data_IF_300325913326
#
_entry.id   IF_300325913326
#
_cell.length_a   1.000
_cell.length_b   1.000
_cell.length_c   1.000
_cell.angle_alpha   90.00
_cell.angle_beta   90.00
_cell.angle_gamma   90.00
#
_symmetry.space_group_name_H-M   'P 1'
#
loop_
_entity.id
_entity.type
_entity.pdbx_description
1 polymer ?
#
# COMPACT_ATOMS: atom_id res chain seq x y z
N UNK A 1 43.95 -4.79 54.60
CA UNK A 1 44.18 -5.13 53.21
C UNK A 1 42.62 -5.70 52.70
N UNK A 2 41.95 -5.28 51.95
CA UNK A 2 40.65 -4.96 51.35
C UNK A 2 40.91 -4.89 49.86
N UNK A 3 40.97 -6.32 49.05
CA UNK A 3 40.85 -6.23 47.47
C UNK A 3 39.84 -5.68 47.21
N UNK A 4 39.51 -4.69 46.38
CA UNK A 4 38.31 -3.86 45.84
C UNK A 4 38.48 -4.61 44.03
N UNK A 5 37.89 -5.57 44.54
CA UNK A 5 37.24 -6.11 43.11
C UNK A 5 36.15 -4.67 42.35
N UNK A 6 36.39 -4.48 41.25
CA UNK A 6 36.66 -3.73 40.41
C UNK A 6 35.57 -4.39 38.98
N UNK A 7 34.13 -4.82 39.31
CA UNK A 7 33.23 -4.87 38.39
C UNK A 7 33.47 -4.09 37.44
N UNK A 8 34.09 -4.70 36.23
CA UNK A 8 33.42 -4.50 34.78
C UNK A 8 32.84 -5.02 34.57
N UNK A 9 31.35 -3.76 34.47
CA UNK A 9 30.00 -4.16 33.93
C UNK A 9 30.28 -4.10 32.27
N UNK A 10 30.57 -5.14 31.64
CA UNK A 10 30.47 -5.55 30.13
C UNK A 10 29.12 -4.63 29.95
N UNK A 11 29.37 -3.59 28.85
CA UNK A 11 27.65 -3.39 28.55
C UNK A 11 27.36 -4.18 27.30
N UNK A 12 26.49 -5.23 27.23
CA UNK A 12 26.26 -5.31 25.81
C UNK A 12 26.17 -4.44 24.83
N UNK A 13 27.19 -4.71 23.90
CA UNK A 13 27.10 -3.74 22.66
C UNK A 13 25.27 -3.88 22.07
N UNK A 14 24.55 -2.67 21.89
CA UNK A 14 23.58 -2.61 21.04
C UNK A 14 23.82 -3.07 19.75
N UNK A 15 23.70 -4.04 19.54
CA UNK A 15 23.94 -4.48 17.71
C UNK A 15 22.44 -4.21 17.70
N UNK A 16 21.99 -3.15 17.32
CA UNK A 16 20.77 -2.82 16.57
C UNK A 16 20.33 -3.33 15.54
N UNK A 17 19.56 -5.16 15.74
CA UNK A 17 19.12 -5.93 14.93
C UNK A 17 17.66 -5.21 14.84
N UNK A 18 17.68 -4.32 13.61
CA UNK A 18 16.48 -3.56 12.50
C UNK A 18 15.18 -5.11 12.56
N UNK A 19 14.43 -3.81 13.79
CA UNK A 19 12.81 -4.71 14.02
C UNK A 19 12.21 -4.82 12.80
N UNK A 20 12.63 -6.47 12.22
CA UNK A 20 11.48 -7.12 11.30
C UNK A 20 10.22 -7.18 11.86
N UNK A 21 9.44 -6.47 10.75
CA UNK A 21 8.05 -7.54 11.32
C UNK A 21 7.34 -8.28 10.29
N UNK A 22 6.55 -9.09 10.85
CA UNK A 22 6.08 -10.06 9.72
C UNK A 22 6.69 -11.01 9.02
N UNK A 23 6.26 -11.28 8.14
CA UNK A 23 7.03 -12.65 7.13
C UNK A 23 8.06 -11.62 6.38
N UNK A 24 8.76 -12.34 5.46
CA UNK A 24 10.05 -11.50 4.40
C UNK A 24 9.42 -12.68 2.90
N UNK A 25 10.28 -11.91 2.06
CA UNK A 25 10.03 -12.51 0.57
C UNK A 25 10.51 -14.00 0.39
N UNK A 26 11.74 -14.16 1.48
CA UNK A 26 12.45 -15.20 1.41
C UNK A 26 11.58 -16.26 1.59
N UNK A 27 11.03 -16.31 2.89
CA UNK A 27 10.04 -17.30 3.98
C UNK A 27 8.94 -17.66 2.89
N UNK A 28 8.24 -16.38 1.98
CA UNK A 28 7.05 -16.74 1.36
C UNK A 28 7.19 -17.31 0.37
N UNK A 29 8.48 -17.25 -0.16
CA UNK A 29 9.06 -18.14 -1.72
C UNK A 29 9.37 -19.53 -1.81
N UNK A 30 9.92 -19.65 0.18
CA UNK A 30 9.85 -20.81 0.47
C UNK A 30 9.16 -21.84 0.75
N UNK A 31 7.44 -20.74 0.51
CA UNK A 31 6.34 -21.65 1.01
C UNK A 31 5.67 -21.83 2.43
N UNK A 32 7.02 -21.02 3.29
CA UNK A 32 6.35 -21.09 4.56
C UNK A 32 5.76 -19.95 5.27
N UNK A 33 5.30 -19.21 4.63
CA UNK A 33 4.10 -18.09 5.25
C UNK A 33 2.79 -18.57 4.80
N UNK A 34 2.19 -18.59 5.57
CA UNK A 34 0.87 -19.34 5.92
C UNK A 34 -0.13 -17.75 6.54
N UNK A 35 -0.79 -17.68 5.76
CA UNK A 35 -1.87 -16.50 5.50
C UNK A 35 -3.00 -16.95 6.05
N UNK A 36 -3.66 -16.64 7.58
CA UNK A 36 -4.75 -16.67 7.83
C UNK A 36 -5.85 -15.59 7.56
N UNK A 37 -7.15 -15.59 6.97
CA UNK A 37 -7.68 -14.67 6.43
C UNK A 37 -8.83 -14.36 7.55
N UNK A 38 -8.94 -14.88 8.39
CA UNK A 38 -9.65 -14.64 9.63
C UNK A 38 -8.96 -13.97 10.31
N UNK A 39 -7.75 -14.30 10.88
CA UNK A 39 -7.03 -13.59 11.25
C UNK A 39 -6.53 -11.93 11.25
N UNK A 40 -6.27 -12.21 9.59
CA UNK A 40 -6.17 -10.71 8.98
C UNK A 40 -7.11 -9.94 9.31
N UNK A 41 -8.21 -10.26 8.91
CA UNK A 41 -9.61 -9.39 8.99
C UNK A 41 -9.90 -8.29 10.52
N UNK A 42 -9.39 -9.73 11.43
CA UNK A 42 -9.83 -9.28 12.64
C UNK A 42 -8.64 -8.45 13.20
N UNK A 43 -7.50 -8.55 12.76
CA UNK A 43 -6.71 -7.69 12.79
C UNK A 43 -6.88 -6.76 12.35
N UNK A 44 -6.85 -6.20 11.27
CA UNK A 44 -7.28 -5.17 10.29
C UNK A 44 -8.38 -4.41 11.43
N UNK A 45 -9.50 -5.18 11.57
CA UNK A 45 -10.41 -4.32 12.57
C UNK A 45 -9.68 -3.42 13.65
N UNK A 46 -9.03 -4.28 14.46
CA UNK A 46 -8.88 -3.69 15.58
C UNK A 46 -7.83 -2.58 15.52
N UNK A 47 -6.98 -2.74 14.33
CA UNK A 47 -6.04 -1.45 13.56
C UNK A 47 -6.66 -0.66 13.47
N UNK A 48 -7.91 -0.60 12.84
CA UNK A 48 -8.76 0.47 12.25
C UNK A 48 -9.40 2.17 13.01
N UNK A 49 -9.48 1.12 14.19
CA UNK A 49 -10.61 2.10 15.05
C UNK A 49 -8.97 3.43 15.63
N UNK A 50 -7.89 3.23 15.57
CA UNK A 50 -7.24 4.24 16.01
C UNK A 50 -6.80 5.48 14.86
N UNK A 51 -7.24 4.51 13.74
CA UNK A 51 -6.54 6.04 12.51
C UNK A 51 -7.92 6.18 11.45
N UNK A 52 -9.09 5.71 11.77
CA UNK A 52 -10.13 6.20 10.91
C UNK A 52 -10.56 7.56 10.51
N UNK A 53 -10.18 8.54 11.47
CA UNK A 53 -10.97 9.95 11.19
C UNK A 53 -9.71 10.51 10.47
N UNK A 54 -8.38 10.12 10.59
CA UNK A 54 -7.14 10.23 9.25
C UNK A 54 -7.32 9.96 8.56
N UNK A 55 -7.85 8.56 7.74
CA UNK A 55 -7.83 8.65 6.57
C UNK A 55 -8.84 8.70 6.13
N UNK A 56 -10.52 8.57 6.78
CA UNK A 56 -11.43 9.56 6.01
C UNK A 56 -11.52 11.13 5.92
N UNK A 57 -10.99 11.92 6.70
CA UNK A 57 -10.50 13.22 6.42
C UNK A 57 -9.67 13.27 5.13
N UNK A 58 -7.90 12.41 5.00
CA UNK A 58 -7.08 12.29 4.13
C UNK A 58 -7.76 12.14 2.66
N UNK A 59 -8.57 11.27 2.79
CA UNK A 59 -9.53 10.28 1.56
C UNK A 59 -10.78 11.92 1.02
N UNK A 60 -11.16 12.40 2.02
CA UNK A 60 -12.08 13.49 1.78
C UNK A 60 -11.10 14.94 1.51
N UNK A 61 -10.09 14.85 1.56
CA UNK A 61 -9.67 16.68 1.01
C UNK A 61 -8.74 15.98 0.04
N UNK A 62 -8.30 14.70 -0.52
CA UNK A 62 -7.61 14.59 -1.93
C UNK A 62 -8.69 14.30 -2.87
N UNK A 63 -10.08 13.66 -2.45
CA UNK A 63 -11.18 13.81 -3.41
C UNK A 63 -11.86 15.61 -4.15
N UNK A 64 -12.17 15.46 -2.93
CA UNK A 64 -12.13 17.15 -2.85
C UNK A 64 -10.55 18.21 -4.07
N UNK A 65 -9.74 17.91 -3.80
CA UNK A 65 -8.91 18.40 -4.50
C UNK A 65 -8.81 17.76 -6.28
N UNK A 66 -9.00 16.49 -5.78
CA UNK A 66 -9.56 15.62 -7.64
C UNK A 66 -10.66 16.54 -8.11
N UNK A 67 -11.81 16.16 -7.08
CA UNK A 67 -13.29 17.44 -8.24
C UNK A 67 -12.52 19.01 -8.33
N UNK A 68 -11.91 19.50 -7.69
CA UNK A 68 -11.74 21.07 -8.17
C UNK A 68 -10.90 21.12 -9.29
N UNK A 69 -9.77 20.16 -9.52
CA UNK A 69 -8.80 19.75 -10.46
C UNK A 69 -9.72 19.29 -11.41
N UNK A 70 -10.91 18.32 -11.51
CA UNK A 70 -11.46 17.90 -12.40
C UNK A 70 -12.44 19.32 -13.07
N UNK A 71 -12.67 20.08 -12.05
CA UNK A 71 -13.74 21.38 -12.86
C UNK A 71 -12.71 22.29 -13.54
N UNK A 72 -11.59 22.42 -12.84
CA UNK A 72 -11.01 23.46 -13.57
C UNK A 72 -10.84 22.93 -14.89
N UNK A 73 -10.10 21.76 -15.28
CA UNK A 73 -9.93 20.91 -16.54
C UNK A 73 -11.24 20.72 -17.21
N UNK A 74 -12.23 20.86 -16.58
CA UNK A 74 -13.42 20.50 -17.52
C UNK A 74 -14.08 22.31 -17.77
N UNK A 75 -13.59 23.59 -17.40
CA UNK A 75 -13.90 24.11 -17.67
C UNK A 75 -12.83 24.95 -18.87
N UNK A 76 -11.56 24.76 -18.92
CA UNK A 76 -10.09 24.86 -19.68
C UNK A 76 -10.30 23.84 -21.69
N UNK A 77 -10.81 22.70 -21.06
CA UNK A 77 -11.01 21.84 -22.26
C UNK A 77 -12.65 21.17 -22.80
N UNK A 78 -14.10 22.41 -22.24
CA UNK A 78 -15.13 21.44 -22.39
C UNK A 78 -15.52 20.62 -21.33
N UNK A 79 -16.90 20.69 -20.54
CA UNK A 79 -17.37 19.55 -20.67
C UNK A 79 -18.39 18.64 -21.19
N UNK A 80 -18.37 18.64 -22.38
CA UNK A 80 -18.78 17.55 -23.56
C UNK A 80 -18.36 17.80 -24.52
N UNK A 81 -18.41 16.62 -25.29
CA UNK A 81 -16.66 16.47 -26.79
C UNK A 81 -15.74 16.93 -26.30
N UNK A 82 -15.11 16.64 -25.37
CA UNK A 82 -13.66 16.54 -24.97
C UNK A 82 -12.82 15.65 -26.17
N UNK A 83 -12.03 16.34 -26.64
CA UNK A 83 -11.34 16.04 -27.59
C UNK A 83 -10.28 15.05 -26.99
N UNK A 84 -9.70 13.56 -27.59
CA UNK A 84 -9.10 12.34 -26.96
C UNK A 84 -7.98 12.85 -25.72
N UNK A 85 -6.84 14.02 -26.38
CA UNK A 85 -6.13 14.35 -25.90
C UNK A 85 -6.46 15.12 -24.27
N UNK A 86 -7.24 15.62 -24.68
CA UNK A 86 -7.98 16.56 -22.98
C UNK A 86 -8.17 15.38 -21.95
N UNK A 87 -9.35 14.46 -22.50
CA UNK A 87 -9.68 13.23 -21.51
C UNK A 87 -8.04 12.65 -20.84
N UNK A 88 -7.72 12.52 -21.82
CA UNK A 88 -6.13 11.53 -21.20
C UNK A 88 -4.70 12.55 -20.41
N UNK A 89 -5.35 13.42 -20.85
CA UNK A 89 -3.95 14.98 -19.83
C UNK A 89 -4.76 14.85 -18.67
N UNK A 90 -6.54 14.81 -18.42
CA UNK A 90 -7.07 14.93 -17.21
C UNK A 90 -6.80 13.66 -16.76
N UNK A 91 -6.88 12.43 -17.02
CA UNK A 91 -6.84 11.04 -16.61
C UNK A 91 -4.96 11.40 -15.56
N UNK A 92 -4.42 11.83 -16.86
CA UNK A 92 -2.87 11.71 -16.23
C UNK A 92 -2.56 12.46 -15.30
N UNK A 93 -3.16 13.35 -14.66
CA UNK A 93 -3.27 14.30 -14.11
C UNK A 93 -3.65 13.62 -12.66
N UNK A 94 -4.90 13.27 -12.40
CA UNK A 94 -6.29 12.65 -11.71
C UNK A 94 -4.84 11.43 -11.11
N UNK A 95 -4.24 10.73 -12.09
CA UNK A 95 -3.02 9.61 -11.06
C UNK A 95 -1.81 9.78 -10.75
N UNK A 96 -1.65 11.16 -11.18
CA UNK A 96 -0.71 11.51 -10.49
C UNK A 96 -0.92 12.13 -9.07
N UNK A 97 -2.32 12.45 -9.09
CA UNK A 97 -2.25 13.01 -7.38
C UNK A 97 -2.87 11.70 -6.55
N UNK A 98 -3.49 10.71 -7.37
CA UNK A 98 -4.15 9.90 -6.31
C UNK A 98 -3.18 8.16 -6.39
N UNK A 99 -2.45 8.40 -6.92
CA UNK A 99 -1.87 6.93 -6.96
C UNK A 99 -0.50 7.33 -5.40
N UNK A 100 0.44 8.19 -5.30
CA UNK A 100 1.26 9.11 -3.72
C UNK A 100 0.75 8.52 -2.79
N UNK A 101 -1.14 9.87 -3.18
CA UNK A 101 -1.78 9.18 -2.07
C UNK A 101 -2.03 8.06 -1.10
N UNK A 102 -2.61 7.05 -2.21
CA UNK A 102 -3.10 5.88 -1.93
C UNK A 102 -1.81 4.85 -1.73
N UNK A 103 -0.76 5.05 -1.84
CA UNK A 103 0.98 4.67 -1.55
C UNK A 103 1.50 5.09 -0.13
N UNK A 104 1.06 6.76 0.20
CA UNK A 104 1.36 7.67 1.30
C UNK A 104 0.05 6.36 2.69
N UNK A 105 -1.26 6.56 2.20
CA UNK A 105 -2.40 5.15 3.24
C UNK A 105 -1.97 4.53 2.84
N UNK A 106 -1.44 3.45 2.27
CA UNK A 106 -0.74 2.47 2.51
C UNK A 106 0.07 2.32 3.48
N UNK A 107 1.38 3.25 3.35
CA UNK A 107 2.27 3.49 4.51
C UNK A 107 1.82 3.35 5.66
N UNK A 108 0.62 4.06 6.04
CA UNK A 108 0.28 4.78 7.44
C UNK A 108 -0.39 3.15 8.00
N UNK A 109 -1.02 3.02 7.10
CA UNK A 109 -1.43 1.21 7.16
C UNK A 109 -0.47 0.33 7.72
N UNK A 110 0.66 0.54 7.06
CA UNK A 110 1.90 -0.09 6.89
C UNK A 110 2.68 -0.28 8.83
N UNK A 111 2.88 1.35 8.96
CA UNK A 111 3.46 1.71 10.18
C UNK A 111 2.36 1.39 11.81
N UNK A 112 0.82 1.51 11.21
CA UNK A 112 0.04 1.06 12.08
C UNK A 112 0.16 -0.54 12.68
N UNK A 113 -0.07 -1.31 11.17
CA UNK A 113 -0.35 -2.67 11.79
C UNK A 113 0.81 -3.15 12.59
N UNK A 114 2.44 -2.34 12.61
CA UNK A 114 3.04 -2.89 13.85
C UNK A 114 2.89 -1.91 15.15
N UNK A 115 1.99 -1.07 15.36
CA UNK A 115 1.88 -0.74 16.32
C UNK A 115 2.97 0.76 16.74
N UNK A 116 3.26 1.70 15.67
CA UNK A 116 3.99 2.48 15.49
C UNK A 116 2.53 3.87 15.47
N UNK A 117 3.24 4.84 16.36
CA UNK A 117 2.70 6.13 15.68
C UNK A 117 2.72 6.69 14.42
N UNK A 118 1.48 6.89 14.26
CA UNK A 118 1.40 7.58 12.52
C UNK A 118 0.37 8.84 12.73
N UNK A 119 0.53 9.93 11.87
CA UNK A 119 0.41 11.48 11.39
C UNK A 119 -0.52 11.50 10.53
N UNK A 120 -1.01 12.31 10.62
CA UNK A 120 -2.16 12.93 9.16
C UNK A 120 -1.07 13.20 7.57
N UNK A 121 -0.18 14.04 8.00
CA UNK A 121 0.92 14.45 7.21
C UNK A 121 1.54 13.13 6.22
N UNK A 122 1.83 11.84 7.17
CA UNK A 122 2.50 11.14 6.09
C UNK A 122 1.55 10.05 5.28
N UNK A 123 0.18 10.51 5.00
CA UNK A 123 -0.60 10.06 3.60
C UNK A 123 0.05 10.64 2.27
N UNK A 124 0.74 11.89 2.32
CA UNK A 124 1.63 12.83 1.99
C UNK A 124 2.48 12.46 1.16
N UNK A 125 3.36 11.80 2.29
CA UNK A 125 4.95 11.15 2.24
C UNK A 125 5.84 10.90 0.71
N UNK A 126 4.32 10.35 -0.17
CA UNK A 126 5.13 9.35 -1.28
C UNK A 126 5.03 10.44 -2.61
N UNK A 127 4.37 11.84 -2.08
CA UNK A 127 4.65 12.95 -3.74
C UNK A 127 5.95 12.63 -3.83
N UNK A 128 7.17 12.90 -3.29
CA UNK A 128 8.23 12.71 -3.79
C UNK A 128 8.97 11.56 -4.79
N UNK A 129 7.98 10.11 -4.91
CA UNK A 129 8.09 9.04 -5.35
C UNK A 129 7.19 8.78 -6.69
N UNK A 130 6.57 9.82 -6.99
CA UNK A 130 5.08 10.33 -7.65
C UNK A 130 5.64 9.10 -9.49
N UNK A 131 6.94 9.43 -10.02
CA UNK A 131 7.23 9.12 -11.09
C UNK A 131 7.32 7.69 -11.21
N UNK A 132 8.28 6.80 -10.01
CA UNK A 132 8.33 5.67 -10.43
C UNK A 132 7.25 5.04 -9.49
N UNK A 133 6.41 5.30 -8.96
CA UNK A 133 5.10 4.55 -8.48
C UNK A 133 4.23 4.59 -9.82
N UNK A 134 3.88 5.89 -10.44
CA UNK A 134 3.01 6.00 -11.85
C UNK A 134 3.82 4.72 -12.50
N UNK A 135 5.20 4.32 -12.91
CA UNK A 135 5.57 3.57 -13.47
C UNK A 135 5.40 2.55 -13.62
N UNK A 136 5.38 1.97 -11.86
CA UNK A 136 4.53 0.38 -11.58
C UNK A 136 3.01 0.13 -12.17
N UNK A 137 2.18 1.67 -11.62
CA UNK A 137 0.98 1.92 -11.85
C UNK A 137 0.34 1.49 -13.29
N UNK A 138 1.09 2.53 -14.22
CA UNK A 138 1.46 2.53 -15.38
C UNK A 138 1.50 1.10 -15.60
N UNK A 139 2.59 -0.16 -15.86
CA UNK A 139 2.95 -1.19 -16.02
C UNK A 139 1.78 -2.25 -15.38
N UNK A 140 1.58 -2.51 -14.41
CA UNK A 140 0.54 -2.94 -13.87
C UNK A 140 -1.00 -3.05 -14.48
N UNK A 141 -1.51 -1.39 -14.78
CA UNK A 141 -2.49 -1.25 -15.62
C UNK A 141 -2.56 -2.20 -17.21
N UNK A 142 -1.19 -1.89 -17.83
CA UNK A 142 -1.34 -2.59 -19.37
C UNK A 142 -1.21 -3.88 -19.70
N UNK A 143 -0.66 -4.44 -18.08
CA UNK A 143 -0.61 -5.61 -18.17
C UNK A 143 -1.89 -6.61 -17.68
N UNK A 144 -2.91 -5.63 -16.89
CA UNK A 144 -4.39 -6.45 -16.78
C UNK A 144 -5.20 -6.32 -17.24
N UNK A 145 -4.79 -5.06 -18.16
CA UNK A 145 -5.99 -4.75 -19.42
C UNK A 145 -5.81 -5.75 -19.98
N UNK A 146 -4.24 -5.84 -21.08
CA UNK A 146 -3.98 -6.70 -22.19
C UNK A 146 -4.54 -8.43 -21.62
N UNK A 147 -4.57 -8.53 -20.39
CA UNK A 147 -5.15 -9.92 -20.01
C UNK A 147 -6.53 -10.10 -19.69
N UNK A 148 -7.59 -8.67 -19.25
CA UNK A 148 -8.64 -8.76 -19.50
C UNK A 148 -9.43 -8.85 -21.27
N UNK A 149 -8.08 -7.92 -22.10
CA UNK A 149 -8.96 -8.24 -23.92
C UNK A 149 -8.83 -9.46 -24.28
N UNK A 150 -7.24 -10.16 -23.53
CA UNK A 150 -7.57 -11.64 -23.95
C UNK A 150 -8.45 -12.60 -23.37
N UNK A 151 -8.65 -12.63 -22.20
CA UNK A 151 -9.89 -13.36 -21.48
C UNK A 151 -10.13 -12.85 -19.89
N UNK A 152 -11.38 -12.82 -19.65
CA UNK A 152 -11.72 -11.98 -18.25
C UNK A 152 -11.16 -12.68 -17.12
N UNK A 153 -10.61 -14.29 -17.00
CA UNK A 153 -9.59 -14.82 -16.29
C UNK A 153 -8.56 -14.45 -15.90
N UNK A 154 -7.74 -14.54 -17.18
CA UNK A 154 -6.23 -13.84 -17.07
C UNK A 154 -5.88 -12.40 -16.14
N UNK A 155 -6.93 -11.82 -16.89
CA UNK A 155 -7.25 -10.59 -16.91
C UNK A 155 -7.18 -10.23 -14.90
N UNK A 156 -8.47 -11.16 -14.14
CA UNK A 156 -8.53 -11.34 -13.01
C UNK A 156 -7.30 -11.70 -12.19
N UNK A 157 -6.93 -13.00 -12.27
CA UNK A 157 -5.69 -13.40 -12.10
C UNK A 157 -4.59 -12.26 -11.66
N UNK A 158 -4.62 -11.59 -13.31
CA UNK A 158 -3.00 -10.58 -13.03
C UNK A 158 -3.53 -9.52 -11.54
N UNK A 159 -5.03 -8.72 -11.76
CA UNK A 159 -5.07 -8.00 -10.88
C UNK A 159 -4.98 -8.16 -10.01
N UNK A 160 -5.02 -9.78 -9.41
CA UNK A 160 -4.79 -9.82 -7.98
C UNK A 160 -3.47 -10.06 -7.80
N UNK A 161 -2.64 -11.20 -8.70
CA UNK A 161 -1.52 -10.78 -8.25
C UNK A 161 -0.16 -10.24 -8.59
N UNK A 162 -0.56 -8.43 -9.21
CA UNK A 162 0.22 -7.65 -9.21
C UNK A 162 -0.38 -6.72 -7.91
N UNK A 163 -1.22 -7.27 -7.21
CA UNK A 163 -1.94 -6.45 -6.48
C UNK A 163 -0.51 -5.74 -5.02
N UNK A 164 0.30 -6.13 -5.32
CA UNK A 164 1.45 -6.12 -4.68
C UNK A 164 2.58 -4.83 -5.21
N UNK A 165 2.71 -4.97 -6.17
CA UNK A 165 3.41 -4.08 -7.04
C UNK A 165 3.75 -2.87 -6.26
N UNK A 166 2.93 -1.99 -6.49
CA UNK A 166 2.84 -0.85 -5.72
C UNK A 166 3.73 -0.83 -4.36
N UNK A 167 2.94 -1.23 -3.32
CA UNK A 167 3.32 -1.79 -2.05
C UNK A 167 4.95 -1.70 -2.02
N UNK A 168 5.38 -2.79 -2.78
CA UNK A 168 6.71 -3.12 -2.68
C UNK A 168 7.53 -2.22 -4.16
N UNK A 169 7.46 -1.54 -4.45
CA UNK A 169 8.20 -0.35 -4.60
C UNK A 169 8.26 0.79 -3.85
N UNK A 170 6.95 0.82 -3.13
CA UNK A 170 6.92 2.28 -1.81
C UNK A 170 8.38 1.98 -0.93
N UNK A 171 7.70 0.29 -0.26
CA UNK A 171 9.00 0.00 0.83
C UNK A 171 10.15 -0.19 0.41
N UNK A 172 10.05 -1.14 -0.58
CA UNK A 172 11.31 -1.97 -0.85
C UNK A 172 12.40 -1.27 -2.05
N UNK A 173 11.18 -0.47 -2.54
CA UNK A 173 12.06 0.53 -3.52
C UNK A 173 12.74 -0.33 -4.44
N UNK A 174 11.97 -1.88 -5.03
CA UNK A 174 12.46 -2.30 -5.97
C UNK A 174 12.75 -1.60 -7.67
N UNK A 175 12.79 -2.23 -8.61
CA UNK A 175 12.90 -1.91 -9.61
C UNK A 175 11.55 -2.29 -10.70
N UNK A 176 10.79 -1.54 -11.24
CA UNK A 176 9.85 -1.31 -11.85
C UNK A 176 9.36 -2.54 -12.35
N UNK A 177 9.75 -3.58 -12.95
CA UNK A 177 9.50 -4.58 -13.47
C UNK A 177 9.87 -5.84 -12.06
N UNK A 178 10.84 -5.39 -11.64
CA UNK A 178 11.25 -6.42 -10.03
C UNK A 178 9.73 -6.39 -9.37
N UNK A 179 9.43 -5.17 -9.02
CA UNK A 179 8.26 -5.04 -8.39
C UNK A 179 6.80 -6.16 -8.60
N UNK A 180 6.72 -6.12 -10.13
CA UNK A 180 5.67 -6.94 -10.51
C UNK A 180 6.04 -8.37 -10.52
N UNK A 181 7.39 -8.50 -11.19
CA UNK A 181 7.61 -10.47 -10.56
C UNK A 181 7.53 -10.86 -9.14
N UNK A 182 8.13 -9.92 -8.31
CA UNK A 182 7.80 -10.51 -7.31
C UNK A 182 6.42 -10.07 -6.48
N UNK A 183 6.09 -9.37 -6.63
CA UNK A 183 4.23 -9.55 -6.07
C UNK A 183 3.52 -10.95 -7.01
N UNK A 184 3.80 -11.11 -8.35
CA UNK A 184 3.66 -12.22 -8.85
C UNK A 184 3.75 -13.39 -7.88
N UNK A 185 5.49 -13.36 -7.86
CA UNK A 185 5.66 -14.73 -7.18
C UNK A 185 5.30 -15.02 -5.41
N UNK A 186 4.85 -13.94 -4.86
CA UNK A 186 4.66 -13.96 -3.67
C UNK A 186 3.05 -14.03 -3.53
N UNK A 187 2.54 -13.45 -4.23
CA UNK A 187 0.95 -13.58 -4.64
C UNK A 187 0.60 -15.56 -4.97
N UNK A 188 1.28 -15.30 -5.67
CA UNK A 188 1.15 -17.36 -6.18
C UNK A 188 1.37 -18.37 -4.89
N UNK A 189 2.48 -17.89 -4.31
CA UNK A 189 2.56 -18.92 -2.99
C UNK A 189 0.85 -19.23 -1.83
N UNK A 190 0.32 -17.34 -1.95
CA UNK A 190 -1.12 -17.65 -1.19
C UNK A 190 -1.85 -17.16 -1.44
N UNK A 191 -2.21 -17.68 -3.42
CA UNK A 191 -2.98 -16.95 -4.05
C UNK A 191 -4.53 -16.97 -3.71
N UNK A 192 -5.07 -17.98 -3.24
CA UNK A 192 -6.29 -18.43 -2.75
C UNK A 192 -6.76 -17.29 -1.48
N UNK A 193 -5.81 -17.21 -0.75
CA UNK A 193 -6.00 -16.55 0.31
C UNK A 193 -5.83 -15.14 0.51
N UNK A 194 -4.95 -14.38 -0.55
CA UNK A 194 -5.06 -13.07 -0.84
C UNK A 194 -6.07 -13.03 -2.00
N UNK A 195 -6.70 -13.76 -2.89
CA UNK A 195 -8.05 -13.75 -3.51
C UNK A 195 -9.27 -13.38 -2.47
N UNK A 196 -8.82 -14.04 -1.59
CA UNK A 196 -10.63 -14.22 -0.81
C UNK A 196 -10.18 -13.07 0.23
N UNK A 197 -9.08 -12.44 0.54
CA UNK A 197 -9.08 -11.16 1.39
C UNK A 197 -9.73 -9.93 0.48
N UNK A 198 -9.09 -10.05 -1.11
CA UNK A 198 -9.30 -9.19 -1.73
C UNK A 198 -11.02 -8.97 -2.07
N UNK A 199 -11.87 -10.64 -2.21
CA UNK A 199 -13.22 -10.48 -2.03
C UNK A 199 -13.61 -10.34 -1.23
N UNK A 200 -13.37 -9.92 0.23
CA UNK A 200 -14.00 -9.71 1.58
C UNK A 200 -13.51 -8.32 1.28
N UNK A 201 -12.61 -7.57 0.93
CA UNK A 201 -12.46 -6.22 0.96
C UNK A 201 -13.21 -5.88 -0.02
N UNK A 202 -13.89 -5.87 -1.42
CA UNK A 202 -14.78 -5.83 -2.36
C UNK A 202 -16.03 -5.55 -1.78
N UNK A 203 -16.45 -6.92 -1.24
CA UNK A 203 -17.83 -6.96 -0.35
C UNK A 203 -17.96 -5.90 0.80
N UNK A 204 -16.64 -5.56 1.43
CA UNK A 204 -17.13 -5.11 2.18
C UNK A 204 -16.96 -3.10 1.82
N UNK A 205 -16.69 -2.97 1.03
CA UNK A 205 -16.40 -1.34 0.25
C UNK A 205 -17.90 -1.78 -0.63
N UNK A 206 -18.50 -2.71 -1.15
CA UNK A 206 -19.79 -2.29 -1.29
C UNK A 206 -21.10 -2.16 -0.89
N UNK A 207 -21.21 -2.85 0.81
CA UNK A 207 -21.60 -3.07 1.89
C UNK A 207 -21.42 -1.11 2.39
N UNK A 208 -20.31 -0.97 2.52
CA UNK A 208 -19.86 0.37 2.74
C UNK A 208 -20.58 1.66 2.03
N UNK A 209 -20.49 1.42 0.78
CA UNK A 209 -21.15 2.51 -0.02
C UNK A 209 -22.61 2.27 -0.03
N UNK A 210 -23.02 1.26 -0.72
CA UNK A 210 -24.73 0.80 -0.04
C UNK A 210 -25.33 1.73 1.45
N UNK A 211 -24.60 1.82 2.43
CA UNK A 211 -24.43 2.03 3.44
C UNK A 211 -24.89 3.45 4.03
N UNK A 212 -24.21 4.36 2.83
CA UNK A 212 -24.07 5.75 3.00
C UNK A 212 -22.80 6.55 3.92
N UNK A 213 -23.01 5.68 5.24
CA UNK A 213 -22.50 6.40 6.10
C UNK A 213 -21.39 5.02 6.61
N UNK A 214 -21.57 3.55 6.45
CA UNK A 214 -20.77 2.53 6.36
C UNK A 214 -19.01 3.17 5.76
N UNK A 215 -18.78 3.25 4.51
CA UNK A 215 -17.68 3.61 4.03
C UNK A 215 -16.82 4.29 4.95
N UNK A 216 -17.34 5.22 6.15
CA UNK A 216 -16.37 5.80 7.14
C UNK A 216 -15.12 4.63 8.15
N UNK A 217 -16.30 3.64 8.41
CA UNK A 217 -15.16 2.87 8.76
C UNK A 217 -14.51 1.59 7.50
N UNK A 218 -15.41 0.97 6.28
CA UNK A 218 -14.79 -0.14 5.55
C UNK A 218 -13.95 0.48 4.05
N UNK A 219 -13.11 1.64 4.63
CA UNK A 219 -12.30 2.32 3.85
C UNK A 219 -11.19 2.41 4.44
N UNK A 220 -11.28 2.67 5.74
CA UNK A 220 -9.45 2.37 6.41
C UNK A 220 -9.63 0.83 7.20
N UNK A 221 -10.82 0.29 6.98
CA UNK A 221 -10.84 -1.27 7.18
C UNK A 221 -10.52 -1.91 5.93
N UNK A 222 -10.32 -1.56 5.28
CA UNK A 222 -9.86 -2.24 3.63
C UNK A 222 -8.45 -1.89 3.89
N UNK A 223 -7.78 -0.85 4.00
CA UNK A 223 -6.59 -0.47 3.59
C UNK A 223 -5.60 -1.16 5.00
N UNK A 224 -5.97 -1.69 6.13
CA UNK A 224 -5.77 -2.35 7.24
C UNK A 224 -5.32 -3.71 6.87
N UNK A 225 -6.55 -4.27 6.37
CA UNK A 225 -6.64 -5.70 5.50
C UNK A 225 -5.24 -5.93 4.49
N UNK A 226 -5.33 -4.96 3.52
CA UNK A 226 -4.13 -5.25 2.65
C UNK A 226 -3.02 -4.65 3.10
N UNK A 227 -2.63 -3.39 4.12
CA UNK A 227 -1.61 -3.16 4.35
C UNK A 227 -0.96 -4.66 5.71
N UNK A 228 -1.56 -5.21 5.76
CA UNK A 228 -1.32 -6.25 7.00
C UNK A 228 -1.17 -7.62 6.03
N UNK A 229 -1.98 -7.81 5.34
CA UNK A 229 -1.53 -8.89 4.05
C UNK A 229 -0.05 -8.85 3.51
N UNK A 230 -0.19 -7.37 3.24
CA UNK A 230 1.56 -7.22 2.58
C UNK A 230 2.33 -7.32 3.92
N UNK A 231 2.06 -7.06 5.26
CA UNK A 231 3.13 -7.30 6.01
C UNK A 231 3.39 -8.56 6.55
N UNK A 232 2.68 -9.59 6.11
CA UNK A 232 3.01 -11.14 6.42
C UNK A 232 3.52 -11.70 5.25
N UNK A 233 3.59 -11.39 4.01
CA UNK A 233 3.98 -11.79 2.69
C UNK A 233 5.29 -11.32 2.63
N UNK A 234 5.64 -10.14 2.75
CA UNK A 234 7.13 -9.22 2.45
C UNK A 234 7.43 -9.04 3.35
N UNK A 235 7.10 -9.24 5.12
CA UNK A 235 7.85 -8.11 6.01
C UNK A 235 7.53 -6.81 5.49
N UNK A 236 7.98 -6.35 7.09
CA UNK A 236 8.12 -4.71 7.46
C UNK A 236 9.08 -4.44 7.76
N UNK A 237 10.20 -3.03 7.57
CA UNK A 237 11.74 -2.89 7.48
C UNK A 237 11.29 -1.77 8.38
N UNK A 238 11.15 -0.70 9.34
CA UNK A 238 11.14 0.75 9.26
C UNK A 238 12.35 1.21 9.33
N UNK A 239 13.51 0.00 9.48
CA UNK A 239 15.28 1.23 9.19
C UNK A 239 15.06 1.43 8.48
N UNK A 240 14.74 -0.08 7.15
CA UNK A 240 15.40 -0.21 5.75
C UNK A 240 14.31 1.33 5.28
N UNK A 241 13.25 1.47 5.05
CA UNK A 241 12.35 2.60 4.60
C UNK A 241 13.38 3.72 5.01
N UNK A 242 13.92 3.93 6.65
CA UNK A 242 14.30 5.53 6.68
C UNK A 242 15.66 5.23 6.22
N UNK A 243 16.47 4.58 5.41
CA UNK A 243 17.43 4.28 4.46
C UNK A 243 17.13 4.74 3.46
N UNK A 244 16.52 3.95 2.69
CA UNK A 244 15.98 4.23 1.32
C UNK A 244 15.19 5.86 1.18
N UNK A 245 15.23 6.40 2.00
CA UNK A 245 14.35 7.38 1.46
C UNK A 245 15.65 8.30 1.77
N UNK A 246 16.83 8.27 2.57
CA UNK A 246 17.91 9.01 2.35
C UNK A 246 18.70 8.65 0.95
N UNK A 247 18.50 8.10 0.63
CA UNK A 247 19.03 8.05 -0.95
C UNK A 247 18.79 8.69 -1.71
N UNK A 248 17.05 9.43 -2.06
CA UNK A 248 16.22 9.84 -2.97
C UNK A 248 16.22 11.26 -2.72
N UNK A 249 16.89 11.98 -1.45
CA UNK A 249 16.58 13.51 -1.34
C UNK A 249 17.68 14.28 -1.89
N UNK A 250 17.39 14.60 -2.91
CA UNK A 250 17.98 15.21 -3.99
C UNK A 250 17.04 16.47 -4.28
#
# INVERSE_FOLDING_TARGET
MTDLQTDSQTEPGASGTAAHYGGSIQSTLAGDAQLDVMEVIREGWDCTLGIKGMVVAGVLLIYAAVGLISVILGLIFGFENRPFYASTVSQLVIMMILYPFMAGVFMLGLKRSVGLTVEFREQFSMYGMTLPILGVGVLQSVATSVGLVLLILPGLYLAIALSLAIPLKVEKNLAVVECLVTSLRLVNQNFLQVALLGLASTALMVVGILSLIGWIWTVPWTIMIFSITYRQLAGYDPAGEASGRATVSY
#
